data_IF_072162677449
#
_entry.id   IF_072162677449
#
_cell.length_a   1.000
_cell.length_b   1.000
_cell.length_c   1.000
_cell.angle_alpha   90.00
_cell.angle_beta   90.00
_cell.angle_gamma   90.00
#
_symmetry.space_group_name_H-M   'P 1'
#
loop_
_entity.id
_entity.type
_entity.pdbx_description
1 polymer ?
#
# COMPACT_ATOMS: atom_id res chain seq x y z
N UNK A 1 34.31 13.79 -33.53
CA UNK A 1 33.69 14.70 -32.26
C UNK A 1 32.48 13.60 -32.35
N UNK A 2 32.53 12.09 -31.29
CA UNK A 2 31.85 11.19 -31.49
C UNK A 2 32.10 10.33 -30.57
N UNK A 3 33.08 10.50 -29.37
CA UNK A 3 33.70 10.05 -28.78
C UNK A 3 33.73 10.25 -27.37
N UNK A 4 33.05 11.24 -26.93
CA UNK A 4 32.33 11.91 -25.71
C UNK A 4 31.27 11.54 -24.86
N UNK A 5 30.13 10.93 -25.70
CA UNK A 5 29.05 10.33 -25.44
C UNK A 5 28.63 9.08 -24.38
N UNK A 6 29.87 8.29 -25.03
CA UNK A 6 29.50 7.13 -24.58
C UNK A 6 30.05 6.74 -23.04
N UNK A 7 31.28 7.88 -22.89
CA UNK A 7 32.28 7.87 -21.54
C UNK A 7 31.28 8.24 -20.53
N UNK A 8 30.27 9.24 -20.65
CA UNK A 8 29.39 9.57 -19.47
C UNK A 8 28.65 8.95 -19.21
N UNK A 9 28.17 8.07 -19.86
CA UNK A 9 27.43 7.20 -19.75
C UNK A 9 27.80 5.79 -18.73
N UNK A 10 29.09 5.41 -19.39
CA UNK A 10 29.78 4.54 -18.03
C UNK A 10 30.00 4.67 -17.09
N UNK A 11 30.60 5.77 -16.95
CA UNK A 11 30.38 6.66 -15.21
C UNK A 11 29.39 7.13 -14.77
N UNK A 12 27.94 6.88 -15.32
CA UNK A 12 26.47 7.23 -14.91
C UNK A 12 26.05 6.00 -14.27
N UNK A 13 26.37 4.79 -15.26
CA UNK A 13 26.08 3.42 -14.70
C UNK A 13 26.73 3.04 -13.33
N UNK A 14 28.41 2.93 -13.51
CA UNK A 14 28.82 3.07 -12.08
C UNK A 14 28.67 3.66 -10.65
N UNK A 15 28.58 4.79 -11.11
CA UNK A 15 28.00 5.92 -10.09
C UNK A 15 26.84 5.31 -9.23
N UNK A 16 26.03 4.96 -10.57
CA UNK A 16 24.51 4.30 -9.82
C UNK A 16 24.57 3.16 -9.53
N UNK A 17 25.63 2.27 -10.01
CA UNK A 17 25.26 1.03 -9.20
C UNK A 17 26.43 1.19 -8.15
N UNK A 18 26.93 1.78 -7.58
CA UNK A 18 27.35 1.85 -6.60
C UNK A 18 26.68 2.62 -5.42
N UNK A 19 25.70 3.19 -5.94
CA UNK A 19 24.48 4.10 -4.86
C UNK A 19 23.36 2.96 -4.57
N UNK A 20 23.11 1.97 -6.17
CA UNK A 20 22.32 0.78 -5.43
C UNK A 20 22.79 0.14 -4.57
N UNK A 21 23.68 0.37 -3.79
CA UNK A 21 24.75 -0.05 -2.69
C UNK A 21 23.95 -0.59 -1.64
N UNK A 22 24.46 -2.09 -0.83
CA UNK A 22 23.57 -3.12 -0.39
C UNK A 22 22.56 -2.77 0.71
N UNK A 23 22.71 -1.39 1.30
CA UNK A 23 22.08 -0.84 2.49
C UNK A 23 20.52 -0.50 1.83
N UNK A 24 20.04 -0.17 0.61
CA UNK A 24 18.71 0.31 1.01
C UNK A 24 17.95 -1.17 0.36
N UNK A 25 18.69 -2.40 -0.36
CA UNK A 25 18.70 -4.04 -0.11
C UNK A 25 18.30 -4.25 1.10
N UNK A 26 19.26 -3.72 1.91
CA UNK A 26 18.89 -4.79 3.18
C UNK A 26 18.21 -4.46 4.00
N UNK A 27 17.14 -3.02 3.49
CA UNK A 27 15.74 -2.85 4.42
C UNK A 27 14.84 -3.57 3.76
N UNK A 28 14.53 -3.73 2.67
CA UNK A 28 13.87 -4.67 2.42
C UNK A 28 13.76 -5.92 2.22
N UNK A 29 15.40 -6.45 2.36
CA UNK A 29 15.40 -8.12 2.46
C UNK A 29 15.40 -8.07 4.05
N UNK A 30 15.56 -7.33 4.68
CA UNK A 30 15.33 -7.58 6.53
C UNK A 30 13.85 -7.87 6.44
N UNK A 31 13.18 -6.72 5.72
CA UNK A 31 11.26 -6.59 5.92
C UNK A 31 11.05 -8.60 5.25
N UNK A 32 11.69 -8.47 3.94
CA UNK A 32 11.42 -9.39 3.67
C UNK A 32 11.37 -11.11 3.98
N UNK A 33 12.80 -11.05 4.85
CA UNK A 33 13.34 -11.97 5.82
C UNK A 33 12.37 -11.86 6.94
N UNK A 34 12.12 -10.95 7.73
CA UNK A 34 11.48 -10.87 8.60
C UNK A 34 10.14 -11.50 8.44
N UNK A 35 8.97 -11.07 7.63
CA UNK A 35 8.03 -11.51 6.65
C UNK A 35 8.13 -12.96 6.15
N UNK A 36 9.37 -12.97 5.53
CA UNK A 36 8.88 -15.55 5.15
C UNK A 36 9.18 -15.65 6.31
N UNK A 37 10.59 -15.40 7.64
CA UNK A 37 10.57 -16.34 8.64
C UNK A 37 9.40 -15.98 9.36
N UNK A 38 8.34 -15.23 9.81
CA UNK A 38 7.07 -15.12 10.51
C UNK A 38 5.96 -15.75 9.47
N UNK A 39 5.63 -16.25 8.31
CA UNK A 39 4.85 -16.52 8.09
C UNK A 39 5.36 -17.61 6.81
N UNK A 40 6.26 -18.29 7.30
CA UNK A 40 6.59 -19.66 6.60
C UNK A 40 7.07 -19.90 5.25
N UNK A 41 7.14 -18.63 4.56
CA UNK A 41 6.71 -18.80 2.99
C UNK A 41 8.55 -18.60 2.60
N UNK A 42 8.99 -19.57 1.75
CA UNK A 42 9.98 -20.16 1.25
C UNK A 42 10.43 -19.16 0.28
N UNK A 43 10.18 -18.01 -0.14
CA UNK A 43 10.42 -17.50 -1.42
C UNK A 43 12.09 -16.74 -0.73
N UNK A 44 12.94 -17.62 -1.69
CA UNK A 44 14.52 -16.96 -2.01
C UNK A 44 14.10 -15.64 -2.77
N UNK A 45 14.97 -14.98 -2.35
CA UNK A 45 15.16 -13.12 -3.25
C UNK A 45 15.43 -13.79 -4.70
N UNK A 46 14.63 -13.33 -5.71
CA UNK A 46 15.03 -13.82 -7.13
C UNK A 46 15.89 -12.09 -7.52
N UNK A 47 17.00 -12.04 -7.08
CA UNK A 47 17.63 -10.89 -7.25
C UNK A 47 18.93 -11.18 -7.64
N UNK A 48 19.37 -12.81 -8.06
CA UNK A 48 20.44 -12.79 -9.04
C UNK A 48 19.98 -13.49 -10.40
N UNK A 49 20.26 -13.08 -11.54
CA UNK A 49 19.73 -13.27 -12.60
C UNK A 49 20.10 -14.14 -13.41
N UNK A 50 20.62 -15.54 -12.54
CA UNK A 50 20.62 -16.47 -13.46
C UNK A 50 20.06 -17.80 -12.29
N UNK A 51 19.20 -18.64 -13.46
CA UNK A 51 18.68 -19.86 -12.73
C UNK A 51 17.64 -19.76 -11.73
N UNK A 52 16.67 -19.14 -11.94
CA UNK A 52 15.42 -18.96 -11.87
C UNK A 52 14.33 -19.51 -12.87
N UNK A 53 14.22 -20.67 -13.04
CA UNK A 53 12.92 -21.66 -14.23
C UNK A 53 11.40 -20.91 -13.04
N UNK A 54 11.27 -19.92 -12.84
CA UNK A 54 9.83 -19.29 -12.41
C UNK A 54 9.91 -18.02 -12.76
N UNK A 55 9.30 -17.17 -13.60
CA UNK A 55 9.12 -16.01 -13.77
C UNK A 55 8.38 -14.93 -12.72
N UNK A 56 9.27 -14.30 -12.03
CA UNK A 56 8.38 -13.38 -10.71
C UNK A 56 7.62 -12.82 -11.88
N UNK A 57 6.25 -12.51 -11.68
CA UNK A 57 5.26 -11.30 -12.66
C UNK A 57 5.79 -10.09 -11.85
N UNK A 58 5.94 -9.84 -10.54
CA UNK A 58 6.11 -8.58 -9.93
C UNK A 58 7.52 -9.09 -8.88
N UNK A 59 8.16 -8.12 -9.00
CA UNK A 59 9.19 -7.86 -7.62
C UNK A 59 8.68 -7.33 -6.47
N UNK A 60 9.18 -7.54 -5.62
CA UNK A 60 9.34 -7.55 -4.52
C UNK A 60 8.92 -5.93 -4.14
N UNK A 61 9.51 -4.82 -4.66
CA UNK A 61 9.56 -3.99 -4.66
C UNK A 61 8.10 -2.79 -5.01
N UNK A 62 7.76 -4.01 -5.93
CA UNK A 62 6.26 -3.84 -7.01
C UNK A 62 5.20 -3.43 -5.54
N UNK A 63 5.28 -4.49 -5.06
CA UNK A 63 4.54 -4.90 -3.66
C UNK A 63 4.56 -4.23 -2.41
N UNK A 64 5.35 -3.92 -2.08
CA UNK A 64 5.89 -3.09 -1.10
C UNK A 64 5.55 -1.08 -1.65
N UNK A 65 5.69 -1.15 -3.03
CA UNK A 65 4.80 -0.13 -3.69
C UNK A 65 3.11 0.39 -3.58
N UNK A 66 2.77 -1.00 -3.87
CA UNK A 66 1.18 -0.81 -4.34
C UNK A 66 0.76 -0.85 -2.64
N UNK A 67 0.97 -1.47 -1.56
CA UNK A 67 0.97 -1.09 -0.34
C UNK A 67 1.00 0.06 0.38
N UNK A 68 2.23 0.50 0.23
CA UNK A 68 2.48 1.41 0.74
C UNK A 68 1.59 3.31 0.12
N UNK A 69 1.58 3.37 -1.02
CA UNK A 69 0.88 3.94 -2.30
C UNK A 69 -0.92 4.11 -1.54
N UNK A 70 -1.21 2.61 -1.41
CA UNK A 70 -2.60 2.73 -0.75
C UNK A 70 -2.81 3.22 0.50
N UNK A 71 -2.13 2.83 1.42
CA UNK A 71 -2.07 2.88 2.72
C UNK A 71 -1.68 4.57 2.76
N UNK A 72 -1.09 5.42 1.82
CA UNK A 72 -0.69 6.77 2.32
C UNK A 72 -1.94 7.52 1.71
N UNK A 73 -2.82 6.86 0.53
CA UNK A 73 -3.86 7.53 -0.05
C UNK A 73 -5.25 7.39 1.13
N UNK A 74 -5.25 6.40 1.89
CA UNK A 74 -6.25 5.79 2.68
C UNK A 74 -6.23 7.04 4.18
N UNK A 75 -4.83 7.04 4.70
CA UNK A 75 -4.34 7.91 5.56
C UNK A 75 -4.60 9.38 5.42
N UNK A 76 -5.11 9.79 3.84
CA UNK A 76 -5.15 11.44 3.32
C UNK A 76 -6.68 11.36 3.90
N UNK A 77 -7.35 10.13 3.15
CA UNK A 77 -8.74 10.06 3.17
C UNK A 77 -9.01 10.57 4.82
N UNK A 78 -8.51 9.66 5.37
CA UNK A 78 -9.15 9.91 7.01
C UNK A 78 -8.63 11.17 7.58
N UNK A 79 -7.58 11.56 7.36
CA UNK A 79 -7.15 13.05 8.07
C UNK A 79 -7.82 14.38 7.53
N UNK A 80 -8.40 14.21 6.37
CA UNK A 80 -9.30 14.65 5.16
C UNK A 80 -10.89 14.79 5.82
N UNK A 81 -11.17 13.79 6.29
CA UNK A 81 -12.22 13.00 6.31
C UNK A 81 -12.43 13.84 8.30
N UNK A 82 -11.43 13.91 8.76
CA UNK A 82 -11.51 14.49 10.68
C UNK A 82 -11.23 15.46 10.39
N UNK A 83 -10.78 16.31 9.30
CA UNK A 83 -10.73 17.70 9.73
C UNK A 83 -11.86 18.42 9.19
N UNK A 84 -12.43 17.99 8.31
CA UNK A 84 -13.87 18.24 7.44
C UNK A 84 -15.40 18.20 8.80
N UNK A 85 -15.00 17.42 9.20
CA UNK A 85 -15.58 17.02 10.73
C UNK A 85 -15.78 18.13 11.73
N UNK A 86 -14.19 18.32 11.90
CA UNK A 86 -13.76 19.35 13.05
C UNK A 86 -14.28 20.62 12.42
N UNK A 87 -13.84 21.47 11.25
CA UNK A 87 -14.19 22.45 11.02
C UNK A 87 -15.86 22.31 11.44
N UNK A 88 -17.20 21.49 10.63
CA UNK A 88 -18.70 21.35 10.75
C UNK A 88 -18.86 21.27 12.63
N UNK A 89 -17.93 20.59 13.04
CA UNK A 89 -18.57 20.59 14.58
C UNK A 89 -18.39 21.69 15.56
N UNK A 90 -17.80 22.62 15.06
CA UNK A 90 -16.96 23.76 16.03
C UNK A 90 -16.41 24.71 15.89
N UNK A 91 -16.97 25.53 14.20
CA UNK A 91 -16.89 26.75 13.87
C UNK A 91 -14.80 27.10 14.02
N UNK A 92 -13.87 26.43 14.50
CA UNK A 92 -12.66 26.59 14.85
C UNK A 92 -12.03 25.99 13.85
N UNK A 93 -10.88 27.76 13.84
CA UNK A 93 -9.85 28.39 12.57
C UNK A 93 -8.95 27.13 12.72
N UNK A 94 -8.78 26.05 13.20
CA UNK A 94 -7.32 25.38 13.48
C UNK A 94 -7.30 23.74 13.06
N UNK A 95 -6.62 23.26 11.97
CA UNK A 95 -6.49 21.66 11.85
C UNK A 95 -6.45 21.08 13.06
N UNK A 96 -7.34 19.59 13.54
CA UNK A 96 -7.01 19.10 14.75
C UNK A 96 -5.47 18.54 14.42
N UNK A 97 -4.89 18.11 15.49
CA UNK A 97 -3.41 17.97 15.23
C UNK A 97 -3.24 16.26 15.09
N UNK A 98 -4.13 15.83 15.30
CA UNK A 98 -4.64 14.52 14.35
C UNK A 98 -4.06 13.99 12.87
N UNK A 99 -5.54 15.15 12.69
CA UNK A 99 -4.96 15.56 10.66
C UNK A 99 -4.45 15.91 10.73
N UNK A 100 -3.36 16.69 11.05
CA UNK A 100 -1.80 17.00 10.86
C UNK A 100 -1.33 15.70 10.74
N UNK A 101 -0.97 15.12 11.73
CA UNK A 101 -0.29 13.63 11.65
C UNK A 101 -0.41 12.75 10.74
N UNK A 102 -1.74 12.61 10.50
CA UNK A 102 -2.59 12.39 9.30
C UNK A 102 -1.72 12.55 7.84
N UNK A 103 -1.42 13.62 7.65
CA UNK A 103 -1.02 14.48 6.44
C UNK A 103 0.06 14.41 6.10
N UNK A 104 0.87 13.97 7.59
CA UNK A 104 2.43 14.11 7.16
C UNK A 104 2.92 12.99 6.96
N UNK A 105 2.37 11.79 7.84
CA UNK A 105 2.26 10.39 7.72
C UNK A 105 1.75 10.01 6.28
N UNK A 106 0.70 10.72 5.98
CA UNK A 106 0.62 10.04 3.74
C UNK A 106 1.78 10.53 3.49
N UNK A 107 2.26 12.05 3.38
CA UNK A 107 3.34 12.61 2.79
C UNK A 107 4.79 11.92 2.77
N UNK A 108 5.11 10.93 4.09
CA UNK A 108 6.48 9.95 4.38
C UNK A 108 6.21 8.64 3.34
N UNK A 109 4.84 8.15 3.86
CA UNK A 109 4.76 7.27 2.72
C UNK A 109 4.52 7.24 1.82
N UNK A 110 3.96 8.04 0.62
CA UNK A 110 4.01 8.49 -0.37
C UNK A 110 5.30 8.68 -1.49
N UNK A 111 6.20 9.31 -0.53
CA UNK A 111 7.74 9.40 -0.79
C UNK A 111 8.49 7.97 -0.68
N UNK A 112 8.33 7.43 0.47
CA UNK A 112 8.24 6.18 0.34
C UNK A 112 8.31 4.93 -0.77
N UNK A 113 6.75 5.35 -1.08
CA UNK A 113 6.15 4.38 -2.37
C UNK A 113 7.26 5.12 -3.67
N UNK A 114 7.44 6.00 -3.79
CA UNK A 114 7.78 6.82 -4.92
C UNK A 114 9.01 6.41 -4.92
N UNK A 115 9.55 6.11 -3.57
CA UNK A 115 11.31 5.49 -3.63
C UNK A 115 10.98 4.18 -4.28
N UNK A 116 9.92 3.70 -3.78
CA UNK A 116 9.94 1.99 -3.75
C UNK A 116 9.89 1.37 -5.88
N UNK A 117 8.70 2.72 -6.29
CA UNK A 117 8.97 2.60 -7.75
C UNK A 117 9.61 2.86 -8.66
N UNK A 118 10.44 3.97 -7.80
CA UNK A 118 12.05 4.43 -8.84
C UNK A 118 12.75 3.26 -8.64
N UNK A 119 12.66 2.45 -7.17
CA UNK A 119 14.02 1.08 -7.35
C UNK A 119 13.76 0.06 -8.04
N UNK A 120 12.25 -0.28 -8.49
CA UNK A 120 11.77 -1.38 -9.21
C UNK A 120 11.66 -1.24 -10.61
N UNK A 121 12.27 0.14 -11.29
CA UNK A 121 12.28 0.43 -12.74
C UNK A 121 13.94 -0.46 -12.79
N UNK A 122 15.27 -0.11 -12.01
CA UNK A 122 16.08 -0.76 -12.54
C UNK A 122 17.13 0.15 -13.02
N UNK A 123 16.67 1.33 -14.26
CA UNK A 123 17.21 2.23 -14.24
C UNK A 123 16.42 3.49 -14.56
N UNK A 124 17.39 4.33 -14.01
CA UNK A 124 16.91 5.95 -13.67
C UNK A 124 16.58 6.58 -15.49
N UNK A 125 17.10 6.36 -16.28
CA UNK A 125 16.24 7.21 -17.74
C UNK A 125 15.17 6.15 -18.22
N UNK A 126 14.79 5.12 -17.59
CA UNK A 126 13.28 4.37 -18.01
C UNK A 126 12.08 5.44 -17.04
N UNK A 127 12.38 6.12 -16.09
CA UNK A 127 11.73 6.70 -15.85
C UNK A 127 11.10 8.59 -16.99
N UNK A 128 11.70 8.28 -17.39
CA UNK A 128 11.91 9.60 -18.30
C UNK A 128 10.77 9.17 -19.32
N UNK A 129 10.82 8.02 -19.76
CA UNK A 129 9.85 7.57 -20.78
C UNK A 129 8.89 7.00 -19.94
N UNK A 130 8.48 6.82 -19.09
CA UNK A 130 7.27 6.94 -18.17
C UNK A 130 6.45 8.06 -18.50
N UNK A 131 7.03 9.39 -18.11
CA UNK A 131 6.51 10.87 -18.11
C UNK A 131 6.17 11.05 -19.52
N UNK A 132 7.12 11.02 -20.58
CA UNK A 132 7.00 11.56 -21.59
C UNK A 132 5.34 11.09 -22.49
N UNK A 133 4.77 10.11 -22.04
CA UNK A 133 3.59 9.36 -22.59
C UNK A 133 2.40 8.97 -21.80
N UNK A 134 1.56 10.09 -21.15
CA UNK A 134 1.09 9.47 -19.56
C UNK A 134 0.02 8.40 -19.83
N UNK A 135 -0.64 8.61 -21.34
CA UNK A 135 -2.05 8.30 -21.71
C UNK A 135 -1.96 6.64 -22.42
N UNK A 136 -0.47 6.43 -22.89
CA UNK A 136 -0.10 5.28 -23.36
C UNK A 136 0.09 3.91 -23.01
N UNK A 137 0.12 3.94 -21.58
CA UNK A 137 0.71 2.65 -20.14
C UNK A 137 -0.42 2.82 -19.34
N UNK A 138 -0.94 2.11 -18.46
CA UNK A 138 -1.54 2.22 -16.98
C UNK A 138 -0.55 2.27 -15.98
N UNK A 139 0.62 1.81 -16.29
CA UNK A 139 2.16 2.13 -15.55
C UNK A 139 2.30 3.92 -15.33
N UNK A 140 2.38 4.49 -16.75
CA UNK A 140 2.50 5.49 -16.91
C UNK A 140 1.42 6.73 -16.17
N UNK A 141 -0.02 6.30 -16.28
CA UNK A 141 -1.37 6.94 -15.50
C UNK A 141 -1.01 6.86 -14.05
N UNK A 142 -0.15 5.62 -13.33
CA UNK A 142 -0.21 5.26 -12.00
C UNK A 142 1.18 6.28 -11.92
N UNK A 143 1.96 6.42 -12.58
CA UNK A 143 3.39 7.14 -12.02
C UNK A 143 3.20 8.59 -11.87
N UNK A 144 2.03 9.08 -12.97
CA UNK A 144 1.46 11.12 -13.00
C UNK A 144 0.32 10.79 -11.47
N UNK A 145 -0.03 10.06 -11.55
CA UNK A 145 -0.89 10.19 -10.64
C UNK A 145 -0.19 9.99 -8.37
N UNK A 146 1.02 9.30 -8.39
CA UNK A 146 1.33 9.23 -7.73
C UNK A 146 2.14 10.23 -7.14
N UNK A 147 2.76 11.14 -8.34
CA UNK A 147 3.68 12.71 -8.25
C UNK A 147 2.77 13.30 -8.02
N UNK A 148 1.26 13.51 -8.56
CA UNK A 148 0.62 14.37 -8.12
C UNK A 148 0.25 14.67 -7.13
N UNK A 149 -0.04 13.54 -6.42
CA UNK A 149 -0.37 13.06 -4.77
C UNK A 149 0.67 13.45 -4.16
N UNK A 150 1.75 12.75 -4.58
CA UNK A 150 2.68 13.28 -3.49
C UNK A 150 3.33 14.99 -3.62
N UNK A 151 3.17 15.67 -4.57
CA UNK A 151 2.79 16.74 -4.83
C UNK A 151 1.79 17.61 -3.61
N UNK A 152 1.06 17.72 -3.81
CA UNK A 152 -0.28 17.66 -3.36
C UNK A 152 0.25 17.71 -2.27
N UNK A 153 0.02 16.40 -1.18
CA UNK A 153 0.06 16.27 -0.17
C UNK A 153 1.29 16.93 0.24
N UNK A 154 2.47 16.80 -0.34
CA UNK A 154 3.38 17.62 0.13
C UNK A 154 3.55 19.01 0.32
N UNK A 155 2.48 19.66 -1.02
CA UNK A 155 2.31 21.33 -0.76
C UNK A 155 1.06 21.66 0.52
N UNK A 156 0.21 20.43 1.20
CA UNK A 156 -0.83 20.71 2.43
C UNK A 156 0.25 20.15 3.56
N UNK A 157 1.12 19.42 3.62
CA UNK A 157 2.08 19.38 4.96
C UNK A 157 3.02 20.36 4.68
N UNK A 158 3.58 21.12 3.93
CA UNK A 158 4.20 22.55 4.34
C UNK A 158 2.84 23.85 4.81
N UNK A 159 1.81 23.71 4.19
CA UNK A 159 1.04 24.58 4.82
C UNK A 159 0.82 24.32 6.25
N UNK A 160 0.11 23.53 6.15
CA UNK A 160 0.29 23.32 8.01
C UNK A 160 1.65 23.19 8.99
N UNK A 161 2.56 23.47 8.19
CA UNK A 161 3.73 23.90 8.77
C UNK A 161 4.10 25.22 9.40
N UNK A 162 3.55 26.01 7.99
CA UNK A 162 3.57 27.23 8.52
C UNK A 162 2.50 27.88 8.90
N UNK A 163 1.23 26.99 9.70
CA UNK A 163 0.09 27.49 10.31
C UNK A 163 -0.66 27.64 9.19
N UNK A 164 -0.84 27.91 7.92
CA UNK A 164 -1.83 28.26 7.55
C UNK A 164 -2.62 27.52 6.75
N UNK A 165 -3.35 27.10 7.32
CA UNK A 165 -4.48 25.95 7.86
C UNK A 165 -6.21 26.65 7.46
N UNK A 166 -6.28 27.52 7.84
CA UNK A 166 -7.71 28.26 7.43
C UNK A 166 -7.56 29.00 5.86
N UNK A 167 -6.68 28.83 4.92
CA UNK A 167 -6.58 29.47 3.83
C UNK A 167 -7.20 28.83 2.68
N UNK A 168 -8.18 29.37 2.04
CA UNK A 168 -8.45 28.88 0.79
C UNK A 168 -8.33 27.87 -0.11
N UNK A 169 -6.30 28.13 -0.34
CA UNK A 169 -5.39 27.34 -1.01
C UNK A 169 -5.23 26.05 -0.64
N UNK A 170 -5.58 26.15 1.21
CA UNK A 170 -4.95 24.77 1.82
C UNK A 170 -6.69 23.79 1.20
N UNK A 171 -7.80 24.07 1.74
CA UNK A 171 -9.25 23.82 1.10
C UNK A 171 -8.97 22.94 -0.20
N UNK A 172 -8.61 24.20 -1.13
CA UNK A 172 -8.54 23.55 -2.69
C UNK A 172 -7.48 22.47 -2.60
N UNK A 173 -6.30 22.20 -2.06
CA UNK A 173 -5.17 21.27 -1.98
C UNK A 173 -5.96 20.09 -1.67
N UNK A 174 -6.81 20.57 -0.04
CA UNK A 174 -7.17 19.06 0.65
C UNK A 174 -8.21 18.39 -0.47
N UNK A 175 -9.03 19.08 -0.96
CA UNK A 175 -10.28 18.74 -1.78
C UNK A 175 -9.55 17.90 -3.16
N UNK A 176 -8.50 18.42 -3.59
CA UNK A 176 -7.54 17.95 -4.97
C UNK A 176 -6.63 16.65 -4.56
N UNK A 177 -5.96 16.82 -3.17
CA UNK A 177 -5.88 15.80 -2.35
C UNK A 177 -6.68 14.32 -2.50
N UNK A 178 -7.67 14.48 -1.94
CA UNK A 178 -8.74 13.49 -1.76
C UNK A 178 -9.18 12.89 -3.14
N UNK A 179 -9.72 13.44 -4.67
CA UNK A 179 -9.62 13.29 -5.58
C UNK A 179 -7.76 12.17 -6.17
N UNK A 180 -7.14 12.73 -5.86
CA UNK A 180 -6.00 12.20 -6.41
C UNK A 180 -5.40 11.10 -5.25
N UNK A 181 -5.51 10.67 -4.43
CA UNK A 181 -6.31 9.76 -3.55
C UNK A 181 -6.59 8.71 -3.76
N UNK A 182 -7.87 8.89 -3.92
CA UNK A 182 -8.88 8.16 -4.77
C UNK A 182 -8.54 7.56 -5.63
N UNK A 183 -8.05 8.27 -6.74
CA UNK A 183 -7.44 7.82 -7.88
C UNK A 183 -6.13 6.83 -7.72
N UNK A 184 -5.72 7.42 -6.59
CA UNK A 184 -4.34 6.02 -6.23
C UNK A 184 -4.89 5.17 -6.07
N UNK A 185 -6.01 4.97 -4.87
CA UNK A 185 -6.39 3.82 -4.55
C UNK A 185 -7.03 2.75 -5.45
N UNK A 186 -7.77 3.19 -5.97
CA UNK A 186 -8.16 2.71 -7.40
C UNK A 186 -7.66 2.16 -8.12
N UNK A 187 -6.76 2.59 -8.77
CA UNK A 187 -5.51 2.27 -9.76
C UNK A 187 -4.51 1.40 -8.85
N UNK A 188 -4.02 1.10 -8.15
CA UNK A 188 -3.72 0.08 -7.79
C UNK A 188 -4.14 -1.15 -7.68
N UNK A 189 -5.69 -1.22 -7.50
CA UNK A 189 -6.07 -2.44 -8.11
C UNK A 189 -6.18 -3.00 -9.81
N UNK A 190 -6.37 -1.51 -10.30
CA UNK A 190 -6.79 -1.65 -11.71
C UNK A 190 -5.35 -2.03 -12.71
N UNK A 191 -4.20 -1.71 -12.21
CA UNK A 191 -3.17 -2.47 -12.27
C UNK A 191 -2.83 -3.24 -12.34
N UNK A 192 -3.05 -4.51 -11.11
CA UNK A 192 -3.41 -6.01 -11.48
C UNK A 192 -4.10 -6.50 -12.22
N UNK A 193 -5.94 -5.90 -12.67
CA UNK A 193 -7.02 -6.18 -13.03
C UNK A 193 -7.06 -5.70 -14.47
N UNK A 194 -5.79 -5.30 -14.90
CA UNK A 194 -5.61 -4.79 -16.89
C UNK A 194 -4.95 -5.71 -17.24
N UNK A 195 -3.91 -7.11 -16.10
CA UNK A 195 -3.70 -8.06 -16.86
C UNK A 195 -4.34 -9.49 -17.28
N UNK A 196 -5.02 -9.10 -18.11
CA UNK A 196 -6.04 -9.93 -18.98
C UNK A 196 -5.46 -11.62 -18.76
N UNK A 197 -4.24 -11.57 -19.11
CA UNK A 197 -3.46 -12.95 -19.12
C UNK A 197 -3.48 -13.95 -17.72
N UNK A 198 -3.96 -13.47 -16.61
CA UNK A 198 -3.93 -13.86 -15.06
C UNK A 198 -5.24 -13.60 -14.82
N UNK A 199 -6.34 -14.59 -15.02
CA UNK A 199 -7.64 -14.81 -14.81
C UNK A 199 -7.90 -14.60 -13.01
N UNK A 200 -6.57 -14.96 -12.27
CA UNK A 200 -7.57 -14.81 -11.23
C UNK A 200 -7.34 -13.04 -10.81
N UNK A 201 -6.42 -12.15 -11.56
CA UNK A 201 -6.55 -10.56 -11.19
C UNK A 201 -7.57 -9.89 -12.19
N UNK A 202 -7.82 -10.65 -13.20
CA UNK A 202 -9.02 -9.97 -13.99
C UNK A 202 -10.28 -9.92 -13.59
N UNK A 203 -10.56 -8.91 -12.26
CA UNK A 203 -12.04 -8.82 -12.16
C UNK A 203 -12.15 -7.31 -11.28
N UNK A 204 -13.13 -6.76 -11.90
CA UNK A 204 -13.44 -5.90 -10.96
C UNK A 204 -13.32 -5.81 -9.33
N UNK A 205 -13.82 -7.02 -8.79
CA UNK A 205 -13.91 -7.23 -7.14
C UNK A 205 -12.39 -7.30 -6.91
N UNK A 206 -11.22 -7.21 -7.49
CA UNK A 206 -9.99 -6.93 -7.06
C UNK A 206 -9.83 -5.55 -6.55
N UNK A 207 -10.24 -4.77 -7.61
CA UNK A 207 -10.27 -2.92 -7.34
C UNK A 207 -10.72 -3.01 -6.21
N UNK A 208 -12.01 -3.18 -6.16
CA UNK A 208 -12.80 -2.44 -4.74
C UNK A 208 -12.17 -3.56 -3.48
N UNK A 209 -11.75 -4.26 -3.11
CA UNK A 209 -10.65 -4.93 -2.33
C UNK A 209 -9.83 -4.27 -2.06
N UNK A 210 -8.75 -3.69 -3.15
CA UNK A 210 -7.48 -3.40 -3.18
C UNK A 210 -8.37 -1.63 -2.67
N UNK A 211 -9.07 -1.01 -2.85
CA UNK A 211 -9.53 0.75 -1.95
C UNK A 211 -10.23 0.11 -0.83
N UNK A 212 -10.76 -0.84 -0.43
CA UNK A 212 -11.21 -1.39 0.58
C UNK A 212 -9.90 -1.69 1.64
N UNK A 213 -8.89 -2.37 1.63
CA UNK A 213 -7.59 -2.49 2.08
C UNK A 213 -7.23 -1.49 2.37
N UNK A 214 -6.99 -0.42 1.60
CA UNK A 214 -6.40 1.04 1.36
C UNK A 214 -6.78 2.26 2.23
N UNK A 215 -8.44 2.00 2.25
CA UNK A 215 -9.09 2.66 3.30
C UNK A 215 -8.48 2.07 4.98
N UNK A 216 -8.89 0.70 4.89
CA UNK A 216 -8.59 0.27 6.12
C UNK A 216 -6.95 0.59 6.66
N UNK A 217 -5.97 0.40 6.06
CA UNK A 217 -5.14 0.16 6.36
C UNK A 217 -4.44 1.99 6.83
N UNK A 218 -5.37 2.87 5.90
CA UNK A 218 -5.19 3.98 6.09
C UNK A 218 -5.88 4.64 7.44
N UNK A 219 -6.86 4.15 8.12
CA UNK A 219 -7.64 4.48 8.99
C UNK A 219 -6.74 3.90 10.51
N UNK A 220 -5.60 2.88 9.91
CA UNK A 220 -4.50 2.43 11.39
C UNK A 220 -3.56 3.05 11.00
N UNK A 221 -3.09 3.45 10.28
CA UNK A 221 -2.11 4.39 9.66
C UNK A 221 -2.47 5.80 10.90
N UNK A 222 -3.90 6.42 10.74
CA UNK A 222 -3.67 7.62 11.41
C UNK A 222 -3.95 7.47 12.96
N UNK A 223 -4.51 6.13 13.31
CA UNK A 223 -4.71 5.81 14.49
C UNK A 223 -3.47 5.64 15.47
N UNK A 224 -2.21 4.87 14.59
CA UNK A 224 -1.37 4.65 15.20
C UNK A 224 0.17 5.81 15.55
N UNK A 225 -0.13 6.80 14.42
CA UNK A 225 0.60 7.78 14.25
C UNK A 225 -0.13 8.47 15.48
N UNK A 226 -1.35 8.49 15.66
CA UNK A 226 -2.04 9.71 16.64
C UNK A 226 -1.79 8.78 17.89
N UNK A 227 -1.73 8.04 18.30
CA UNK A 227 -1.10 7.19 19.40
C UNK A 227 0.17 7.72 19.89
N UNK A 228 1.26 7.45 18.92
CA UNK A 228 2.63 7.48 19.42
C UNK A 228 2.70 9.24 19.39
N UNK A 229 2.10 10.17 18.65
CA UNK A 229 2.66 11.09 18.48
C UNK A 229 1.36 12.24 19.56
N UNK A 230 0.41 11.89 19.98
CA UNK A 230 -0.38 12.79 21.17
C UNK A 230 -0.45 12.20 22.09
N UNK A 231 -0.18 11.00 22.35
CA UNK A 231 -0.38 10.02 23.77
C UNK A 231 -2.02 10.16 24.02
N UNK A 232 -2.89 10.80 23.81
CA UNK A 232 -4.16 10.92 24.14
C UNK A 232 -5.31 9.93 23.51
N UNK A 233 -6.17 9.69 24.46
CA UNK A 233 -7.34 8.93 24.41
C UNK A 233 -8.57 9.08 24.33
N UNK A 234 -8.60 10.68 24.19
CA UNK A 234 -9.99 11.59 24.07
C UNK A 234 -10.03 11.75 21.89
N UNK A 235 -11.21 11.52 21.74
CA UNK A 235 -11.61 11.19 20.39
C UNK A 235 -10.83 10.33 19.32
N UNK A 236 -10.32 9.04 20.18
CA UNK A 236 -9.91 8.19 19.26
C UNK A 236 -10.55 6.76 19.53
N UNK A 237 -11.92 7.25 19.96
CA UNK A 237 -13.20 6.08 19.95
C UNK A 237 -13.62 6.40 19.14
N UNK A 238 -14.43 7.44 18.18
CA UNK A 238 -14.65 7.54 17.03
C UNK A 238 -14.22 7.10 15.72
N UNK A 239 -12.53 7.12 15.74
CA UNK A 239 -11.69 6.90 14.92
C UNK A 239 -11.49 5.03 14.82
N UNK A 240 -11.71 5.09 15.99
CA UNK A 240 -11.89 3.30 16.28
C UNK A 240 -12.79 2.62 15.82
N UNK A 241 -13.95 3.33 15.88
CA UNK A 241 -15.31 2.77 15.50
C UNK A 241 -15.65 2.52 14.49
N UNK A 242 -14.91 3.76 13.38
CA UNK A 242 -14.76 4.14 11.77
C UNK A 242 -13.43 3.01 11.39
N UNK A 243 -12.88 3.05 11.87
CA UNK A 243 -11.43 1.80 11.44
C UNK A 243 -12.04 0.44 11.87
N UNK A 244 -12.66 0.13 12.48
CA UNK A 244 -13.36 -1.71 12.86
C UNK A 244 -14.46 -1.42 11.91
N UNK A 245 -15.40 -0.65 11.30
CA UNK A 245 -16.07 -0.53 9.92
C UNK A 245 -15.88 -0.68 8.89
N UNK A 246 -14.18 0.51 8.58
CA UNK A 246 -13.36 0.13 6.84
C UNK A 246 -13.20 -1.62 7.01
N UNK A 247 -12.41 -2.34 7.96
CA UNK A 247 -11.64 -3.24 8.16
C UNK A 247 -13.15 -4.63 8.41
N UNK A 248 -14.27 -4.51 8.72
CA UNK A 248 -15.49 -5.62 8.16
C UNK A 248 -15.97 -5.29 6.92
N UNK A 249 -15.64 -3.77 6.19
CA UNK A 249 -16.07 -3.53 4.57
C UNK A 249 -15.04 -4.10 4.01
N UNK A 250 -13.43 -4.17 4.08
CA UNK A 250 -12.61 -5.05 3.82
C UNK A 250 -12.65 -6.47 3.73
N UNK A 251 -12.68 -7.15 5.11
CA UNK A 251 -13.18 -8.37 5.17
C UNK A 251 -14.49 -9.04 4.10
N UNK A 252 -15.26 -8.26 4.29
CA UNK A 252 -16.65 -8.21 2.94
C UNK A 252 -16.18 -8.14 1.66
N UNK A 253 -15.38 -7.53 1.25
CA UNK A 253 -14.50 -7.31 0.02
C UNK A 253 -13.59 -8.21 -0.47
N UNK A 254 -12.96 -8.66 0.29
CA UNK A 254 -11.82 -10.69 0.35
C UNK A 254 -12.72 -11.59 0.70
N UNK A 255 -13.90 -11.79 0.83
CA UNK A 255 -14.98 -12.72 0.88
C UNK A 255 -15.68 -12.77 -0.48
N UNK A 256 -16.57 -11.51 -0.93
CA UNK A 256 -16.78 -11.95 -2.20
C UNK A 256 -15.66 -11.35 -3.59
N UNK A 257 -14.61 -11.19 -3.84
CA UNK A 257 -13.28 -11.59 -4.51
C UNK A 257 -13.36 -13.24 -4.44
N UNK A 258 -13.09 -13.45 -2.86
CA UNK A 258 -12.32 -14.77 -2.98
C UNK A 258 -13.62 -15.83 -3.79
N UNK A 259 -15.03 -15.16 -2.90
CA UNK A 259 -16.38 -16.31 -3.78
C UNK A 259 -16.40 -16.25 -5.21
N UNK A 260 -15.91 -15.31 -5.82
CA UNK A 260 -16.13 -14.80 -7.44
C UNK A 260 -15.14 -15.52 -8.09
N UNK A 261 -13.80 -15.76 -7.32
CA UNK A 261 -12.88 -16.24 -8.17
C UNK A 261 -13.36 -17.80 -7.97
N UNK A 262 -13.47 -18.37 -6.44
CA UNK A 262 -13.77 -19.69 -6.50
C UNK A 262 -14.93 -20.24 -7.83
N UNK A 263 -16.35 -19.69 -7.60
CA UNK A 263 -16.89 -20.11 -8.60
C UNK A 263 -16.97 -19.55 -10.51
N UNK A 264 -15.54 -18.81 -10.45
CA UNK A 264 -15.29 -18.59 -12.08
C UNK A 264 -14.41 -20.08 -12.52
N UNK A 265 -13.68 -20.78 -11.79
CA UNK A 265 -13.39 -22.16 -12.09
C UNK A 265 -12.34 -21.86 -13.11
N UNK A 266 -11.65 -23.17 -13.52
CA UNK A 266 -10.15 -22.87 -14.19
C UNK A 266 -9.25 -22.51 -13.65
N UNK A 267 -8.07 -21.69 -13.79
CA UNK A 267 -6.70 -21.23 -13.14
C UNK A 267 -7.17 -20.59 -12.14
N UNK A 268 -8.43 -19.57 -11.95
CA UNK A 268 -9.11 -18.51 -11.02
C UNK A 268 -9.00 -19.66 -9.64
N UNK A 269 -10.18 -20.90 -9.83
CA UNK A 269 -10.08 -21.88 -8.87
C UNK A 269 -8.56 -22.10 -8.19
N UNK A 270 -7.76 -22.68 -9.26
CA UNK A 270 -6.85 -23.32 -8.83
C UNK A 270 -5.56 -22.37 -7.89
N UNK A 271 -5.74 -21.08 -8.03
CA UNK A 271 -5.19 -20.05 -7.42
C UNK A 271 -5.69 -20.10 -6.03
N UNK A 272 -6.83 -20.12 -5.80
CA UNK A 272 -7.36 -20.18 -4.28
C UNK A 272 -7.63 -21.18 -3.58
N UNK A 273 -7.32 -22.27 -4.25
CA UNK A 273 -7.11 -23.75 -3.52
C UNK A 273 -5.50 -23.94 -3.15
N UNK A 274 -4.38 -23.05 -3.47
CA UNK A 274 -3.10 -22.76 -3.51
C UNK A 274 -3.13 -21.57 -2.10
N UNK A 275 -3.80 -20.62 -1.96
CA UNK A 275 -4.12 -19.64 -0.75
C UNK A 275 -4.57 -20.36 0.11
N UNK A 276 -5.68 -21.53 0.17
CA UNK A 276 -6.27 -22.18 1.19
C UNK A 276 -5.89 -23.38 1.90
N UNK A 277 -5.02 -24.03 1.08
CA UNK A 277 -4.63 -25.39 1.39
C UNK A 277 -3.08 -25.87 0.23
N UNK A 278 -2.84 -24.90 0.23
CA UNK A 278 -1.74 -24.77 -0.87
C UNK A 278 -0.39 -23.69 0.21
N UNK A 279 0.54 -23.73 -0.64
CA UNK A 279 2.26 -23.43 -0.27
C UNK A 279 1.59 -21.87 0.41
N UNK A 280 0.70 -21.11 0.49
CA UNK A 280 0.40 -19.77 0.62
C UNK A 280 -0.34 -19.77 1.65
N UNK A 281 -0.82 -21.24 2.10
CA UNK A 281 -1.95 -21.68 3.40
C UNK A 281 -1.62 -20.80 4.37
N UNK A 282 -0.30 -20.87 5.24
CA UNK A 282 0.58 -20.23 6.23
C UNK A 282 0.43 -18.91 6.56
N UNK A 283 0.44 -18.03 4.81
CA UNK A 283 0.86 -16.79 4.72
C UNK A 283 -0.76 -16.30 4.88
N UNK A 284 -2.32 -16.94 4.38
CA UNK A 284 -3.19 -15.92 3.95
C UNK A 284 -3.74 -16.72 5.80
N UNK A 285 -3.72 -17.83 5.83
CA UNK A 285 -4.58 -18.41 7.20
C UNK A 285 -3.89 -17.06 8.47
N UNK A 286 -2.20 -17.11 8.95
CA UNK A 286 -1.58 -16.60 10.00
C UNK A 286 -1.52 -15.23 9.30
N UNK A 287 -1.28 -14.87 8.52
CA UNK A 287 -1.11 -13.42 7.88
C UNK A 287 -2.11 -12.74 7.86
N UNK A 288 -3.20 -12.75 6.98
CA UNK A 288 -4.05 -12.23 6.64
C UNK A 288 -5.13 -12.49 7.49
N UNK A 289 -5.63 -13.50 7.69
CA UNK A 289 -7.06 -13.41 8.47
C UNK A 289 -5.88 -13.61 10.05
N UNK A 290 -5.40 -14.15 10.68
CA UNK A 290 -5.37 -14.01 11.86
C UNK A 290 -4.92 -12.78 12.23
N UNK A 291 -3.46 -12.16 11.50
CA UNK A 291 -3.55 -10.85 11.71
C UNK A 291 -3.63 -9.63 11.13
N UNK A 292 -4.37 -10.08 10.81
CA UNK A 292 -5.09 -8.96 9.50
C UNK A 292 -6.77 -8.36 9.80
N UNK A 293 -7.40 -9.30 10.54
CA UNK A 293 -8.80 -9.58 10.86
C UNK A 293 -8.59 -9.90 12.51
N UNK A 294 -8.89 -11.14 12.52
CA UNK A 294 -8.78 -11.69 14.17
C UNK A 294 -7.53 -10.88 15.30
N UNK A 295 -6.45 -10.65 14.51
CA UNK A 295 -6.16 -10.22 15.95
C UNK A 295 -6.10 -8.64 16.17
N UNK A 296 -6.70 -7.38 15.02
CA UNK A 296 -7.39 -6.28 15.40
C UNK A 296 -8.85 -6.33 16.26
N UNK A 297 -9.22 -7.07 15.66
CA UNK A 297 -10.76 -7.45 16.51
C UNK A 297 -10.73 -7.68 18.01
N UNK A 298 -9.74 -8.79 18.36
CA UNK A 298 -9.52 -9.30 19.44
C UNK A 298 -9.04 -7.87 20.28
N UNK A 299 -8.30 -7.00 20.25
CA UNK A 299 -7.38 -6.38 20.66
C UNK A 299 -8.16 -4.79 20.98
N UNK A 300 -9.69 -4.57 19.85
CA UNK A 300 -10.56 -3.60 19.66
C UNK A 300 -11.28 -4.11 21.02
N UNK A 301 -12.07 -5.45 21.18
CA UNK A 301 -12.42 -6.25 22.13
C UNK A 301 -11.57 -5.93 23.61
N UNK A 302 -10.88 -6.14 23.53
CA UNK A 302 -9.99 -6.56 25.20
C UNK A 302 -10.08 -4.95 25.23
N UNK A 303 -9.81 -4.19 24.87
CA UNK A 303 -9.75 -2.53 25.14
C UNK A 303 -10.93 -2.52 25.61
N UNK A 304 -12.02 -2.35 25.36
CA UNK A 304 -13.70 -2.24 25.39
C UNK A 304 -13.54 -2.51 26.95
N UNK A 305 -12.87 -3.68 27.49
CA UNK A 305 -13.25 -4.09 28.84
C UNK A 305 -12.09 -3.68 29.82
N UNK A 306 -10.29 -3.36 29.13
CA UNK A 306 -9.51 -2.64 30.21
C UNK A 306 -9.50 -1.98 29.47
N UNK A 307 -9.53 -0.89 28.42
CA UNK A 307 -9.32 0.14 28.64
C UNK A 307 -7.92 0.68 28.33
N UNK A 308 -7.17 -0.12 27.91
CA UNK A 308 -5.79 0.27 27.58
C UNK A 308 -4.81 0.27 26.54
N UNK A 309 -4.23 1.91 26.05
CA UNK A 309 -4.41 2.31 24.40
C UNK A 309 -3.51 1.55 23.85
N UNK A 310 -2.24 0.76 24.75
CA UNK A 310 -1.61 -0.14 23.62
C UNK A 310 -2.09 -1.10 22.92
N UNK A 311 -3.10 -1.93 23.25
CA UNK A 311 -3.78 -2.73 22.19
C UNK A 311 -4.33 -2.16 21.36
N UNK A 312 -4.66 -0.32 21.22
CA UNK A 312 -5.07 -0.26 20.19
C UNK A 312 -4.08 0.09 19.11
N UNK A 313 -2.95 0.15 19.66
CA UNK A 313 -1.51 0.46 18.57
C UNK A 313 -1.19 -1.08 17.77
N UNK A 314 -1.30 -2.13 19.15
CA UNK A 314 -1.06 -3.35 18.44
C UNK A 314 -1.89 -3.74 17.67
N UNK A 315 -3.12 -3.66 17.47
CA UNK A 315 -4.76 -3.77 16.55
C UNK A 315 -4.11 -3.36 15.10
N UNK A 316 -3.78 -1.48 15.34
CA UNK A 316 -2.94 -1.02 14.25
C UNK A 316 -2.26 -1.28 13.34
N UNK A 317 -0.96 -1.89 14.10
CA UNK A 317 0.03 -2.55 14.04
C UNK A 317 -0.04 -3.93 12.68
N UNK A 318 -1.09 -4.27 13.92
CA UNK A 318 -1.91 -6.06 13.26
C UNK A 318 -2.32 -5.75 12.04
N UNK A 319 -3.27 -4.78 11.69
CA UNK A 319 -4.05 -4.54 10.15
C UNK A 319 -2.90 -3.65 9.39
N UNK A 320 -1.78 -3.11 9.91
CA UNK A 320 -1.10 -2.71 8.60
C UNK A 320 -0.19 -4.50 8.31
N UNK A 321 0.40 -4.84 8.66
CA UNK A 321 0.58 -6.14 8.90
C UNK A 321 -0.38 -7.30 7.95
N UNK A 322 -1.73 -7.11 8.10
CA UNK A 322 -2.61 -7.95 7.44
C UNK A 322 -2.52 -7.34 5.86
N UNK A 323 -2.88 -5.68 5.92
CA UNK A 323 -2.54 -5.25 4.44
C UNK A 323 -1.61 -5.81 3.50
N UNK A 324 -0.06 -5.39 4.20
CA UNK A 324 1.15 -6.17 3.49
C UNK A 324 0.62 -7.97 3.07
N UNK A 325 0.03 -8.35 4.19
CA UNK A 325 0.00 -9.86 3.78
C UNK A 325 -0.82 -10.52 2.34
N UNK A 326 -2.25 -9.12 2.27
CA UNK A 326 -2.96 -9.47 1.22
C UNK A 326 -2.56 -9.06 -0.20
N UNK A 327 -1.58 -8.20 0.32
CA UNK A 327 -0.51 -7.93 -0.81
C UNK A 327 -0.07 -8.77 -1.87
N UNK A 328 0.94 -9.77 -0.88
CA UNK A 328 1.32 -10.85 -0.62
C UNK A 328 1.04 -12.03 -1.66
N UNK A 329 -0.30 -12.07 -0.64
CA UNK A 329 -1.50 -13.62 -1.42
C UNK A 329 -2.24 -13.04 -2.34
N UNK A 330 -2.48 -11.90 -2.91
CA UNK A 330 -2.91 -11.89 -4.46
C UNK A 330 -2.06 -11.56 -5.51
N UNK A 331 -0.78 -11.37 -5.02
CA UNK A 331 0.61 -11.40 -6.22
C UNK A 331 1.00 -12.45 -6.27
N UNK A 332 1.41 -13.28 -5.46
CA UNK A 332 2.00 -14.69 -5.36
C UNK A 332 0.78 -15.82 -5.74
N UNK A 333 -0.37 -15.75 -5.60
CA UNK A 333 -1.31 -16.98 -5.61
C UNK A 333 -1.09 -17.37 -7.52
N UNK A 334 -1.20 -15.41 -8.09
CA UNK A 334 -1.28 -15.84 -9.24
C UNK A 334 0.01 -16.40 -10.11
N UNK A 335 1.14 -16.11 -9.83
CA UNK A 335 1.87 -16.40 -9.84
C UNK A 335 2.31 -18.03 -10.00
N UNK A 336 1.88 -18.38 -8.90
CA UNK A 336 2.27 -20.35 -8.09
C UNK A 336 0.75 -20.71 -9.53
N UNK A 337 -0.21 -19.90 -9.83
CA UNK A 337 -0.82 -20.77 -11.03
C UNK A 337 -0.87 -21.04 -12.43
N UNK A 338 0.01 -19.77 -13.09
CA UNK A 338 0.56 -19.27 -14.21
C UNK A 338 2.10 -20.86 -14.11
N UNK A 339 2.89 -21.03 -13.40
CA UNK A 339 3.68 -21.86 -12.89
C UNK A 339 2.90 -23.32 -13.33
N UNK A 340 2.19 -23.62 -12.52
CA UNK A 340 1.61 -25.29 -12.41
C UNK A 340 0.88 -25.71 -13.91
N UNK A 341 -0.03 -24.46 -14.35
CA UNK A 341 -0.26 -25.01 -15.77
C UNK A 341 0.76 -24.75 -16.92
N UNK A 342 1.90 -24.50 -17.06
CA UNK A 342 3.14 -25.11 -17.84
C UNK A 342 3.55 -26.27 -17.52
N UNK A 343 3.26 -26.97 -16.52
CA UNK A 343 3.82 -28.11 -16.16
C UNK A 343 2.83 -29.26 -16.80
N UNK A 344 1.93 -29.39 -17.30
CA UNK A 344 1.13 -29.64 -17.25
C UNK A 344 0.47 -30.28 -18.86
#
# INVERSE_FOLDING_TARGET
MVGGFADVRLDARTAFASLACPANFALVAVLNRLFGFAFGVRGGPCYTGLDCKGECVFSDFAIWYLFLAGTAAGAFLWAAAIDMRGVRAFAQSSVPFRSRTGFHGCTVLLAFAALMLFLDLGNPYDILYLFENPLRSVMSVGAWLLTLCLAVSVAVSVLLLLGRSATVLFRVLELAGLVLCAGVMTYTGVLLSSMVSIDFWNTPWLVLLFVASAVSCGAALVEALSFVLVGSSRGLRDLACAAGASRAVEFAALAVFLLSRWFAGGAAQSSCATLFAGDLAGLFWGGLVLCGFAAPLACDMANRLVRVPVLRLAGAVSTLAGGVCLRYCVVLAAAYSAITLNVT
#
